data_IF_292945335194
#
_entry.id   IF_292945335194
#
_cell.length_a   1.000
_cell.length_b   1.000
_cell.length_c   1.000
_cell.angle_alpha   90.00
_cell.angle_beta   90.00
_cell.angle_gamma   90.00
#
_symmetry.space_group_name_H-M   'P 1'
#
loop_
_entity.id
_entity.type
_entity.pdbx_description
1 polymer ?
#
# COMPACT_ATOMS: atom_id res chain seq x y z
N UNK A 1 2.16 -13.53 15.99
CA UNK A 1 2.73 -12.43 15.69
C UNK A 1 1.62 -11.39 15.25
N UNK A 2 2.19 -10.20 15.50
CA UNK A 2 1.22 -8.54 14.80
C UNK A 2 1.82 -7.46 14.24
N UNK A 3 0.94 -7.38 13.26
CA UNK A 3 1.80 -6.33 12.16
C UNK A 3 0.75 -5.08 12.20
N UNK A 4 1.23 -4.35 12.80
CA UNK A 4 1.03 -2.42 13.04
C UNK A 4 1.02 -1.70 11.97
N UNK A 5 -0.34 -1.93 10.62
CA UNK A 5 -0.31 -1.52 9.32
C UNK A 5 -1.33 -0.29 9.30
N UNK A 6 -2.06 -0.20 10.85
CA UNK A 6 -3.05 0.70 10.41
C UNK A 6 -2.94 1.98 11.58
N UNK A 7 -3.41 3.23 11.65
CA UNK A 7 -3.40 4.27 12.15
C UNK A 7 -4.88 4.46 12.74
N UNK A 8 -4.84 5.51 13.37
CA UNK A 8 -6.39 5.94 13.94
C UNK A 8 -7.25 6.19 12.93
N UNK A 9 -8.35 5.89 12.83
CA UNK A 9 -9.44 5.96 11.63
C UNK A 9 -9.20 5.43 10.32
N UNK A 10 -8.46 4.48 10.38
CA UNK A 10 -7.86 3.58 8.95
C UNK A 10 -9.37 2.23 9.45
N UNK A 11 -9.39 1.98 8.26
CA UNK A 11 -10.15 0.36 8.77
C UNK A 11 -9.55 -0.39 7.90
N UNK A 12 -9.97 -1.70 8.06
CA UNK A 12 -9.47 -2.98 6.57
C UNK A 12 -10.92 -3.32 5.67
N UNK A 13 -10.33 -3.42 4.50
CA UNK A 13 -11.53 -3.75 3.38
C UNK A 13 -11.05 -5.68 3.25
N UNK A 14 -9.86 -5.54 3.36
CA UNK A 14 -9.89 -6.80 3.15
C UNK A 14 -8.59 -7.66 3.46
N UNK A 15 -7.87 -8.53 3.44
CA UNK A 15 -6.91 -9.70 4.27
C UNK A 15 -7.24 -10.55 3.31
N UNK A 16 -5.67 -11.39 2.34
CA UNK A 16 -5.32 -12.16 2.17
C UNK A 16 -4.28 -13.02 3.05
N UNK A 17 -3.64 -14.26 2.62
CA UNK A 17 -2.72 -15.15 2.68
C UNK A 17 -1.33 -14.00 2.82
N UNK A 18 -1.21 -13.32 1.55
CA UNK A 18 0.11 -12.44 1.41
C UNK A 18 -0.24 -10.61 1.23
N UNK A 19 -1.33 -10.21 2.00
CA UNK A 19 -1.83 -8.70 1.58
C UNK A 19 -2.57 -8.25 2.22
N UNK A 20 -2.80 -6.96 3.00
CA UNK A 20 -4.27 -6.34 3.46
C UNK A 20 -3.87 -5.24 2.48
N UNK A 21 -5.62 -4.81 2.93
CA UNK A 21 -6.09 -3.69 1.96
C UNK A 21 -6.76 -2.81 3.06
N UNK A 22 -6.32 -1.80 3.40
CA UNK A 22 -6.29 -0.61 4.37
C UNK A 22 -6.93 0.46 3.56
N UNK A 23 -8.56 1.01 3.98
CA UNK A 23 -9.02 2.22 3.93
C UNK A 23 -8.25 3.21 4.42
N UNK A 24 -7.32 4.18 4.47
CA UNK A 24 -7.12 5.30 4.91
C UNK A 24 -8.04 6.62 5.78
N UNK A 25 -8.02 6.99 6.72
CA UNK A 25 -9.01 7.79 7.18
C UNK A 25 -9.08 8.96 6.14
N UNK A 26 -8.42 9.08 4.73
CA UNK A 26 -8.52 10.02 3.89
C UNK A 26 -9.32 10.27 3.04
N UNK A 27 -9.66 7.96 2.72
CA UNK A 27 -10.80 7.87 1.98
C UNK A 27 -10.14 7.18 0.91
N UNK A 28 -8.46 7.53 0.42
CA UNK A 28 -7.95 6.22 -0.10
C UNK A 28 -7.27 5.01 0.53
N UNK A 29 -7.04 4.00 -0.37
CA UNK A 29 -6.84 2.91 -0.22
C UNK A 29 -5.14 1.86 -0.19
N UNK A 30 -4.49 1.74 0.59
CA UNK A 30 -3.13 1.25 0.74
C UNK A 30 -3.63 -0.32 0.54
N UNK A 31 -3.37 -1.19 -0.45
CA UNK A 31 -2.60 -2.32 -0.84
C UNK A 31 -1.49 -2.69 -0.39
N UNK A 32 -1.23 -3.47 1.07
CA UNK A 32 -0.13 -3.81 1.55
C UNK A 32 0.25 -5.06 1.62
N UNK A 33 1.32 -5.83 0.47
CA UNK A 33 1.77 -6.73 0.22
C UNK A 33 2.26 -7.13 1.94
N UNK A 34 2.49 -8.91 2.59
CA UNK A 34 3.77 -9.17 3.31
C UNK A 34 3.63 -9.90 3.03
N UNK A 35 5.25 -10.43 3.01
CA UNK A 35 5.95 -11.45 2.70
C UNK A 35 6.73 -12.49 4.12
N UNK A 36 6.97 -13.71 3.99
CA UNK A 36 7.75 -14.55 4.70
C UNK A 36 8.75 -15.08 4.06
N UNK A 37 9.72 -14.34 4.39
CA UNK A 37 11.23 -14.98 4.21
C UNK A 37 12.21 -15.93 5.39
N UNK A 38 12.00 -16.99 4.91
CA UNK A 38 11.86 -18.12 6.18
C UNK A 38 10.97 -18.22 7.07
N UNK A 39 11.39 -18.06 8.63
CA UNK A 39 10.86 -17.59 9.41
C UNK A 39 10.48 -16.45 9.78
N UNK A 40 10.57 -15.57 9.16
CA UNK A 40 10.33 -13.75 9.11
C UNK A 40 9.39 -13.64 8.61
N UNK A 41 7.96 -12.76 8.97
CA UNK A 41 7.39 -11.94 8.34
C UNK A 41 8.02 -10.54 7.94
N UNK A 42 7.80 -10.05 6.98
CA UNK A 42 8.19 -8.75 6.64
C UNK A 42 6.97 -7.92 5.66
N UNK A 43 7.14 -6.86 5.76
CA UNK A 43 5.47 -6.04 5.21
C UNK A 43 6.87 -5.70 3.90
N UNK A 44 6.24 -5.97 2.55
CA UNK A 44 6.76 -5.87 1.43
C UNK A 44 6.58 -4.42 1.23
N UNK A 45 7.25 -3.61 1.46
CA UNK A 45 7.67 -2.17 0.97
C UNK A 45 7.83 -1.36 -0.05
N UNK A 46 8.62 -2.30 -1.16
CA UNK A 46 8.86 -1.97 -2.97
C UNK A 46 7.43 -1.63 -3.56
N UNK A 47 6.34 -2.83 -2.84
CA UNK A 47 5.10 -3.46 -3.71
C UNK A 47 3.70 -2.43 -3.02
N UNK A 48 4.15 -1.76 -1.84
CA UNK A 48 2.71 -0.94 -1.49
C UNK A 48 1.98 -0.14 -2.62
N UNK A 49 1.19 -0.42 -3.04
CA UNK A 49 0.16 1.10 -4.08
C UNK A 49 -0.62 1.38 -3.27
N UNK A 50 -0.72 2.78 -3.66
CA UNK A 50 -1.68 3.64 -2.84
C UNK A 50 -3.05 3.67 -3.78
N UNK A 51 -4.15 3.75 -4.03
CA UNK A 51 -5.44 3.75 -5.01
C UNK A 51 -5.90 5.43 -4.00
N UNK A 52 -5.72 6.26 -5.08
CA UNK A 52 -6.23 7.56 -4.70
C UNK A 52 -7.28 7.96 -5.82
N UNK A 53 -7.42 9.23 -5.46
CA UNK A 53 -8.57 10.16 -6.24
C UNK A 53 -7.32 10.73 -7.68
N UNK A 54 -8.09 10.78 -8.83
CA UNK A 54 -7.55 10.66 -9.95
C UNK A 54 -8.21 10.90 -11.21
N UNK A 55 -7.49 10.66 -12.65
CA UNK A 55 -8.03 10.58 -13.73
C UNK A 55 -7.56 9.42 -14.37
N UNK A 56 -7.21 8.49 -13.93
CA UNK A 56 -7.11 6.94 -14.73
C UNK A 56 -5.61 7.35 -14.84
N UNK A 57 -4.80 8.31 -13.99
CA UNK A 57 -3.08 7.94 -13.99
C UNK A 57 -2.20 7.30 -13.15
N UNK A 58 -1.76 7.08 -12.89
CA UNK A 58 -0.25 6.32 -12.57
C UNK A 58 0.92 7.50 -11.78
N UNK A 59 0.93 7.53 -10.83
CA UNK A 59 1.72 8.56 -9.94
C UNK A 59 3.04 7.32 -9.41
N UNK A 60 4.10 7.98 -9.98
CA UNK A 60 5.32 7.10 -9.38
C UNK A 60 6.74 8.11 -8.90
N UNK A 61 6.78 7.83 -7.94
CA UNK A 61 8.09 8.18 -7.48
C UNK A 61 9.70 7.76 -7.41
N UNK A 62 10.49 8.56 -8.22
CA UNK A 62 11.72 8.09 -8.77
C UNK A 62 12.60 8.71 -7.65
N UNK A 63 13.74 7.69 -7.04
CA UNK A 63 15.06 8.43 -6.22
C UNK A 63 15.34 9.35 -5.64
N UNK A 64 15.07 10.42 -6.77
CA UNK A 64 15.74 11.41 -6.87
C UNK A 64 14.48 12.80 -6.58
N UNK A 65 13.28 12.75 -6.24
CA UNK A 65 12.25 13.08 -6.17
C UNK A 65 11.69 13.95 -7.43
N UNK A 66 11.82 13.17 -8.75
CA UNK A 66 11.05 13.62 -9.23
C UNK A 66 9.88 12.58 -9.26
N UNK A 67 8.88 12.58 -10.00
CA UNK A 67 7.46 12.55 -10.05
C UNK A 67 7.04 11.58 -11.63
N UNK A 68 7.20 10.74 -11.91
CA UNK A 68 6.55 10.35 -13.48
C UNK A 68 5.08 10.08 -13.20
N UNK A 69 4.44 10.57 -14.21
CA UNK A 69 2.80 10.77 -14.33
C UNK A 69 2.40 10.00 -15.82
N UNK A 70 1.76 8.82 -15.63
CA UNK A 70 1.50 8.35 -16.74
C UNK A 70 -0.16 8.09 -16.64
N UNK A 71 -0.08 8.26 -18.63
CA UNK A 71 -1.47 8.47 -18.67
C UNK A 71 -2.10 7.34 -19.88
N UNK A 72 -3.47 7.20 -19.81
CA UNK A 72 -3.46 6.09 -20.67
C UNK A 72 -4.50 6.38 -21.86
#
# INVERSE_FOLDING_TARGET
>A
MRVNVMKKGDSILNVTENMVVVKRRSGEVDVIPFCKEGNVWRIDQEHVVTIGYGNNTVEDSVADGDVTIMTF
#
